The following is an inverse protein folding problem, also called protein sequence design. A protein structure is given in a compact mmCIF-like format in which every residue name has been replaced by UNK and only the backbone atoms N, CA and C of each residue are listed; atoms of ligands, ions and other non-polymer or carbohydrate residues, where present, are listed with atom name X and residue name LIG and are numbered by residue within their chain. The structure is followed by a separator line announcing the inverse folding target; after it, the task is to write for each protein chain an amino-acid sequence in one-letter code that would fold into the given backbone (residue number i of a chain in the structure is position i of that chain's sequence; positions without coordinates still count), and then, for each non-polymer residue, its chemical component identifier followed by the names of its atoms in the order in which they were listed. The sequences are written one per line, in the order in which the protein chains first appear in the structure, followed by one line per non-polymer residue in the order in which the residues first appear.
data_IF_153526537551
#
_entry.id   IF_153526537551
#
_cell.length_a   1.000
_cell.length_b   1.000
_cell.length_c   1.000
_cell.angle_alpha   90.00
_cell.angle_beta   90.00
_cell.angle_gamma   90.00
#
_symmetry.space_group_name_H-M   'P 1'
#
loop_
_entity.id
_entity.type
_entity.pdbx_description
1 polymer ?
#
# COMPACT_ATOMS: atom_id res chain seq x y z
N UNK A 1 -13.40 18.60 9.01
CA UNK A 1 -12.49 16.84 7.86
C UNK A 1 -10.95 17.17 9.18
N UNK A 2 -10.81 15.84 9.49
CA UNK A 2 -9.95 15.36 10.18
C UNK A 2 -8.58 15.44 9.05
N UNK A 3 -7.50 16.05 9.61
CA UNK A 3 -5.88 16.04 9.14
C UNK A 3 -5.92 14.49 8.29
N UNK A 4 -5.27 14.62 7.38
CA UNK A 4 -5.38 13.22 6.69
C UNK A 4 -4.04 12.08 7.41
N UNK A 5 -4.16 11.43 8.72
CA UNK A 5 -3.21 10.88 9.08
C UNK A 5 -2.12 9.86 8.23
N UNK A 6 -1.12 9.86 8.16
CA UNK A 6 -0.20 9.06 7.09
C UNK A 6 0.81 7.83 7.55
N UNK A 7 0.69 6.98 7.75
CA UNK A 7 1.48 5.47 7.59
C UNK A 7 3.01 5.31 6.72
N UNK A 8 3.54 5.73 6.96
CA UNK A 8 5.00 5.19 6.48
C UNK A 8 5.20 3.90 5.73
N UNK A 9 5.61 3.71 4.84
CA UNK A 9 5.51 2.75 4.21
C UNK A 9 6.91 1.81 4.76
N UNK A 10 6.74 0.90 5.50
CA UNK A 10 8.33 -0.09 5.76
C UNK A 10 9.43 -0.12 5.12
N UNK A 11 10.49 0.82 5.26
CA UNK A 11 11.68 0.29 4.38
C UNK A 11 12.58 -0.58 5.35
N UNK A 12 13.36 -1.68 5.07
CA UNK A 12 14.54 -2.54 5.07
C UNK A 12 15.50 -0.77 4.79
N UNK A 13 16.91 -1.44 5.74
CA UNK A 13 18.11 -0.36 5.45
C UNK A 13 18.71 -1.19 4.02
N UNK A 14 18.28 -2.59 3.49
CA UNK A 14 19.07 -2.94 2.34
C UNK A 14 18.13 -2.23 0.74
N UNK A 15 16.85 -2.67 1.44
CA UNK A 15 15.36 -2.06 0.44
C UNK A 15 16.15 -0.57 0.02
N UNK A 16 16.04 0.44 1.04
CA UNK A 16 16.26 1.47 1.12
C UNK A 16 17.35 2.16 0.43
N UNK A 17 18.36 1.27 0.31
CA UNK A 17 19.57 1.59 -0.56
C UNK A 17 19.41 0.93 -2.30
N UNK A 18 18.61 -0.05 -2.62
CA UNK A 18 18.56 -0.63 -3.74
C UNK A 18 17.18 0.61 -4.33
N UNK A 19 16.22 1.08 -3.71
CA UNK A 19 15.65 1.77 -4.10
C UNK A 19 15.33 3.50 -3.99
N UNK A 20 16.50 3.89 -3.78
CA UNK A 20 17.23 5.10 -3.81
C UNK A 20 17.66 5.54 -5.50
N UNK A 21 17.97 4.68 -5.83
CA UNK A 21 18.60 5.09 -7.30
C UNK A 21 17.24 5.28 -8.39
N UNK A 22 16.16 4.53 -7.90
CA UNK A 22 15.00 4.29 -8.54
C UNK A 22 13.82 5.47 -8.54
N UNK A 23 14.35 6.42 -7.46
CA UNK A 23 12.74 7.24 -6.74
C UNK A 23 11.82 6.71 -6.35
N UNK A 24 12.06 5.53 -6.02
CA UNK A 24 11.25 4.92 -5.36
C UNK A 24 11.18 4.36 -3.43
N UNK A 25 12.62 4.85 -3.21
CA UNK A 25 12.81 5.41 -1.84
C UNK A 25 12.00 6.04 -1.00
N UNK A 26 11.60 6.06 0.41
CA UNK A 26 11.24 6.42 1.37
C UNK A 26 10.08 7.88 1.17
N UNK A 27 10.89 9.04 0.66
CA UNK A 27 10.43 10.27 0.35
C UNK A 27 9.81 10.33 -0.60
N UNK A 28 9.19 9.21 -1.06
CA UNK A 28 8.16 9.11 -2.85
C UNK A 28 7.61 8.38 -2.52
N UNK A 29 7.14 7.38 -0.85
CA UNK A 29 6.22 6.54 -1.06
C UNK A 29 5.10 7.58 0.27
N UNK A 30 3.94 7.09 0.19
CA UNK A 30 2.59 7.55 1.00
C UNK A 30 1.81 6.77 0.97
N UNK A 31 1.64 6.46 2.54
CA UNK A 31 -0.01 5.93 2.49
C UNK A 31 -0.88 6.87 3.44
N UNK A 32 -1.59 7.78 2.74
CA UNK A 32 -2.67 8.74 4.05
C UNK A 32 -3.68 8.20 3.61
N UNK A 33 -4.35 7.91 4.58
CA UNK A 33 -5.91 7.76 5.51
C UNK A 33 -6.57 8.90 5.70
N UNK A 34 -7.81 9.32 5.19
CA UNK A 34 -8.49 10.56 5.19
C UNK A 34 -9.79 9.56 5.35
N UNK A 35 -10.93 10.25 5.86
CA UNK A 35 -12.38 10.38 6.06
C UNK A 35 -12.64 9.32 4.77
N UNK A 36 -12.87 9.42 4.03
CA UNK A 36 -13.04 9.30 2.54
C UNK A 36 -12.16 8.12 1.77
N UNK A 37 -10.70 7.95 2.04
CA UNK A 37 -10.19 7.38 0.94
C UNK A 37 -8.79 6.97 1.54
N UNK A 38 -8.33 6.13 1.15
CA UNK A 38 -7.23 5.83 1.31
C UNK A 38 -6.17 5.76 -0.07
N UNK A 39 -4.89 6.46 0.06
CA UNK A 39 -3.83 7.19 -1.24
C UNK A 39 -3.09 6.74 -0.97
N UNK A 40 -2.62 5.73 -1.66
CA UNK A 40 -1.07 4.50 -1.55
C UNK A 40 -0.25 5.43 -3.04
N UNK A 41 0.66 5.39 -2.75
CA UNK A 41 1.66 5.77 -3.81
C UNK A 41 3.39 5.36 -3.02
N UNK A 42 3.93 4.50 -4.19
CA UNK A 42 5.27 4.63 -4.04
C UNK A 42 6.17 5.06 -5.67
N UNK A 43 6.40 6.39 -5.24
CA UNK A 43 7.10 6.91 -6.53
C UNK A 43 5.98 6.52 -7.65
N UNK A 44 6.96 6.48 -9.07
CA UNK A 44 6.08 6.42 -10.03
C UNK A 44 5.94 5.08 -10.28
N UNK A 45 6.28 3.72 -9.50
CA UNK A 45 5.85 2.76 -9.71
C UNK A 45 4.67 2.16 -9.42
N UNK A 46 4.15 2.69 -8.18
CA UNK A 46 2.34 2.76 -7.82
C UNK A 46 1.44 3.71 -7.45
N UNK A 47 0.18 4.30 -7.52
CA UNK A 47 -0.53 5.16 -7.29
C UNK A 47 -1.96 4.60 -7.11
N UNK A 48 -2.42 4.51 -6.12
CA UNK A 48 -3.88 4.63 -5.86
C UNK A 48 -4.85 5.04 -5.06
N UNK A 49 -5.61 5.43 -5.17
CA UNK A 49 -7.15 6.52 -4.64
C UNK A 49 -8.32 5.60 -4.23
N UNK A 50 -8.01 4.75 -3.10
CA UNK A 50 -8.97 3.82 -2.57
C UNK A 50 -10.47 4.47 -1.76
N UNK A 51 -11.55 4.40 -1.95
CA UNK A 51 -12.46 4.80 -1.05
C UNK A 51 -12.74 4.17 -0.20
N UNK A 52 -12.54 4.43 1.33
CA UNK A 52 -12.07 4.04 2.26
C UNK A 52 -13.58 2.83 2.84
N UNK A 53 -14.89 3.59 2.11
CA UNK A 53 -16.06 2.87 1.75
C UNK A 53 -15.93 1.59 0.93
N UNK A 54 -15.14 1.15 -0.16
CA UNK A 54 -15.02 0.22 -0.56
C UNK A 54 -14.04 -0.97 0.47
N UNK A 55 -13.34 -0.53 1.51
CA UNK A 55 -12.54 -1.95 2.22
C UNK A 55 -13.42 -2.68 2.83
N UNK A 56 -13.58 -3.54 2.29
CA UNK A 56 -14.61 -4.77 3.24
C UNK A 56 -13.92 -5.41 4.26
N UNK A 57 -12.76 -5.55 4.13
CA UNK A 57 -12.05 -6.33 5.09
C UNK A 57 -10.31 -5.96 5.02
N UNK A 58 -9.96 -5.51 6.07
CA UNK A 58 -8.57 -5.04 6.48
C UNK A 58 -7.72 -6.15 7.52
N UNK A 59 -6.60 -7.21 7.39
CA UNK A 59 -6.54 -7.48 8.10
C UNK A 59 -4.44 -7.67 7.68
N UNK A 60 -3.75 -7.84 9.25
CA UNK A 60 -2.63 -8.55 8.94
C UNK A 60 -2.07 -9.28 8.46
N UNK A 61 -1.28 -9.77 7.80
CA UNK A 61 -0.55 -10.89 7.23
C UNK A 61 0.85 -11.25 7.50
N UNK A 62 1.15 -12.52 7.43
CA UNK A 62 2.07 -13.31 8.15
C UNK A 62 3.10 -12.28 7.06
N UNK A 63 4.96 -12.54 7.20
CA UNK A 63 5.36 -11.79 6.42
C UNK A 63 6.16 -12.41 5.20
N UNK A 64 6.10 -11.27 4.13
CA UNK A 64 6.03 -11.79 2.41
C UNK A 64 7.71 -11.78 2.33
N UNK A 65 8.29 -12.92 2.69
CA UNK A 65 9.64 -12.85 2.86
C UNK A 65 10.33 -12.63 0.74
N UNK A 66 9.24 -13.17 0.52
CA UNK A 66 9.90 -13.38 -1.22
C UNK A 66 9.26 -12.26 -2.29
N UNK A 67 8.91 -11.10 -1.81
CA UNK A 67 8.29 -10.32 -2.52
C UNK A 67 8.72 -8.92 -1.66
N UNK A 68 9.60 -7.88 -2.41
CA UNK A 68 9.49 -6.76 -1.93
C UNK A 68 9.59 -5.84 -3.25
N UNK A 69 8.74 -4.74 -3.01
CA UNK A 69 8.19 -3.44 -4.27
C UNK A 69 6.73 -3.69 -4.49
N UNK A 70 6.74 -3.66 -5.54
CA UNK A 70 5.48 -3.11 -6.33
C UNK A 70 4.85 -4.81 -7.30
N UNK A 71 4.55 -5.71 -6.78
CA UNK A 71 4.24 -7.20 -7.25
C UNK A 71 1.98 -7.26 -7.04
N UNK A 72 2.18 -8.17 -8.12
CA UNK A 72 0.72 -8.55 -8.28
C UNK A 72 0.85 -9.96 -8.66
N UNK A 73 -0.40 -10.77 -8.38
CA UNK A 73 -0.78 -12.06 -9.12
C UNK A 73 -1.02 -12.07 -10.21
N UNK A 74 -1.20 -13.54 -10.70
CA UNK A 74 -0.88 -13.40 -11.98
C UNK A 74 -2.32 -13.44 -12.81
N UNK A 75 -3.13 -12.57 -12.28
CA UNK A 75 -4.36 -12.33 -12.99
C UNK A 75 -4.58 -10.23 -12.93
N UNK A 76 -3.33 -9.91 -12.34
CA UNK A 76 -3.11 -8.18 -11.87
C UNK A 76 -3.98 -7.56 -10.92
N UNK A 77 -4.83 -8.72 -10.28
CA UNK A 77 -6.21 -8.10 -9.43
C UNK A 77 -5.73 -7.65 -7.94
N UNK A 78 -4.66 -8.57 -7.89
CA UNK A 78 -4.39 -8.55 -6.09
C UNK A 78 -2.55 -8.07 -6.30
N UNK A 79 -2.80 -6.73 -5.61
CA UNK A 79 -1.36 -5.88 -5.70
C UNK A 79 -0.92 -5.78 -3.73
N UNK A 80 0.98 -6.23 -4.34
CA UNK A 80 1.83 -5.88 -2.93
C UNK A 80 2.49 -5.01 -3.18
N UNK A 81 2.46 -3.41 -2.41
CA UNK A 81 2.97 -2.41 -2.16
C UNK A 81 3.69 -2.43 -0.50
N UNK A 82 5.24 -3.07 -1.05
CA UNK A 82 5.91 -2.80 0.24
C UNK A 82 7.54 -2.32 -0.02
N UNK A 83 8.21 -1.71 1.25
CA UNK A 83 9.49 -1.59 1.64
C UNK A 83 10.25 -2.25 1.68
N UNK A 84 9.97 -3.50 2.80
CA UNK A 84 10.07 -4.72 3.14
C UNK A 84 8.89 -5.77 3.59
N UNK A 85 9.49 -7.20 3.83
CA UNK A 85 9.12 -8.55 4.19
C UNK A 85 7.79 -8.02 5.39
N UNK A 86 7.87 -7.29 6.30
CA UNK A 86 7.50 -7.23 7.35
C UNK A 86 6.31 -6.43 7.56
N UNK A 87 5.17 -6.32 8.18
CA UNK A 87 4.41 -5.09 8.82
C UNK A 87 3.03 -5.04 7.45
N UNK A 88 2.85 -6.43 6.97
CA UNK A 88 1.72 -6.28 5.52
C UNK A 88 0.27 -6.16 6.11
N UNK A 89 -0.63 -5.12 5.45
CA UNK A 89 -1.82 -5.30 6.23
C UNK A 89 -2.28 -5.79 4.52
N UNK A 90 -3.17 -6.40 4.43
CA UNK A 90 -3.96 -7.37 3.19
C UNK A 90 -5.81 -6.28 3.32
N UNK A 91 -5.80 -5.37 2.53
CA UNK A 91 -7.23 -4.99 2.57
C UNK A 91 -8.07 -5.44 0.94
N UNK A 92 -9.06 -5.87 1.42
CA UNK A 92 -10.21 -6.33 0.10
C UNK A 92 -11.14 -5.58 -0.25
N UNK A 93 -11.71 -5.21 -1.55
CA UNK A 93 -11.83 -4.23 -2.13
C UNK A 93 -13.34 -4.41 -2.94
N UNK A 94 -14.16 -4.52 -2.25
CA UNK A 94 -15.60 -4.29 -3.41
C UNK A 94 -16.65 -2.18 -3.04
N UNK A 95 -16.48 -2.05 -3.87
CA UNK A 95 -15.98 -2.26 -5.17
C UNK A 95 -14.91 -2.14 -5.61
N UNK A 96 -14.35 -3.05 -6.88
CA UNK A 96 -12.85 -2.65 -6.63
C UNK A 96 -11.97 -1.02 -7.24
N UNK A 97 -11.01 -1.26 -6.69
CA UNK A 97 -10.59 0.31 -6.80
C UNK A 97 -9.65 0.56 -8.12
N UNK A 98 -9.66 1.56 -9.02
CA UNK A 98 -8.39 1.95 -10.03
C UNK A 98 -7.19 2.35 -9.67
N UNK A 99 -6.16 2.36 -10.01
CA UNK A 99 -5.03 2.68 -9.77
C UNK A 99 -4.01 3.19 -11.19
N UNK A 100 -3.00 2.86 -10.65
CA UNK A 100 -1.46 2.56 -11.93
C UNK A 100 -0.37 1.92 -10.98
N UNK A 101 0.23 0.97 -11.89
CA UNK A 101 1.34 0.18 -11.79
C UNK A 101 2.34 0.59 -13.01
N UNK A 102 3.04 1.69 -12.69
CA UNK A 102 3.97 2.43 -13.61
C UNK A 102 3.40 3.05 -14.47
N UNK A 103 3.63 2.75 -16.00
CA UNK A 103 2.75 3.36 -17.12
C UNK A 103 0.99 2.62 -17.02
N UNK A 104 0.97 1.33 -16.86
CA UNK A 104 -0.67 0.78 -16.59
C UNK A 104 -1.69 1.11 -15.60
N UNK A 105 -2.23 1.22 -16.54
CA UNK A 105 -3.35 1.15 -15.38
C UNK A 105 -4.34 0.32 -14.92
N UNK A 106 -4.60 0.05 -13.84
CA UNK A 106 -5.20 -1.08 -13.23
C UNK A 106 -6.22 -1.13 -12.35
N UNK A 107 -6.81 -2.41 -12.05
CA UNK A 107 -7.88 -2.92 -11.35
C UNK A 107 -7.69 -3.90 -10.24
N UNK A 108 -7.53 -3.03 -8.79
CA UNK A 108 -7.09 -3.51 -7.65
C UNK A 108 -8.34 -4.00 -7.11
N UNK A 109 -8.49 -5.47 -6.45
CA UNK A 109 -9.90 -6.33 -6.54
C UNK A 109 -9.41 -6.61 -4.71
N UNK A 110 -7.53 -6.42 -4.42
CA UNK A 110 -6.73 -6.83 -3.18
C UNK A 110 -5.39 -6.19 -3.14
N UNK A 111 -5.40 -5.80 -1.84
CA UNK A 111 -3.97 -4.47 -1.71
C UNK A 111 -3.23 -5.00 -0.46
N UNK A 112 -2.14 -5.23 -0.55
CA UNK A 112 -1.08 -5.24 0.19
C UNK A 112 -0.13 -4.10 0.69
N UNK A 113 -0.16 -3.82 1.58
CA UNK A 113 0.77 -2.54 2.02
C UNK A 113 1.80 -2.94 3.29
N UNK A 114 3.10 -2.75 3.50
CA UNK A 114 4.08 -2.86 4.41
C UNK A 114 4.39 -1.58 4.84
N UNK A 115 3.96 -1.16 5.77
CA UNK A 115 3.53 0.03 7.49
C UNK A 115 4.50 -0.50 8.38
N UNK A 116 4.82 0.59 8.42
CA UNK A 116 5.46 1.00 9.49
C UNK A 116 4.82 0.82 10.90
N UNK A 117 3.24 0.93 11.29
CA UNK A 117 2.38 0.38 12.15
C UNK A 117 1.34 0.18 11.27
N UNK A 118 0.86 -1.49 11.79
CA UNK A 118 0.21 -1.62 10.82
C UNK A 118 -1.40 -1.99 11.76
N UNK A 119 -0.85 -2.02 13.09
CA UNK A 119 -1.41 -1.58 13.77
C UNK A 119 -2.40 -0.82 13.73
N UNK A 120 -1.58 0.87 14.50
CA UNK A 120 -1.98 1.77 14.13
C UNK A 120 -3.09 2.41 13.06
N UNK A 121 -2.67 1.78 11.95
CA UNK A 121 -3.16 1.63 10.89
C UNK A 121 -4.79 1.14 10.83
N UNK A 122 -4.57 -0.25 11.23
CA UNK A 122 -6.03 -0.89 11.46
C UNK A 122 -6.90 -0.41 12.61
N UNK A 123 -6.46 0.70 13.39
CA UNK A 123 -7.11 1.21 14.42
C UNK A 123 -7.90 2.10 13.45
N UNK A 124 -7.15 3.11 12.92
CA UNK A 124 -7.79 4.32 12.66
C UNK A 124 -8.68 3.91 11.01
N UNK A 125 -8.34 2.91 10.46
CA UNK A 125 -9.30 2.17 9.41
C UNK A 125 -10.80 2.20 9.89
N UNK A 126 -10.50 1.60 11.68
CA UNK A 126 -11.85 1.33 11.79
C UNK A 126 -12.95 2.00 12.81
N UNK A 127 -12.47 2.95 12.91
CA UNK A 127 -12.65 4.60 13.71
C UNK A 127 -13.38 5.36 12.69
#
# INVERSE_FOLDING_TARGET
MAPPRTFPIRYSKLSRLFFAPLRLGAWHAKVELTDDALRVRMGWAFRARIPRRSIRRAALHRDVWWAIGVHSDRRFKSWLVNGSSKGIVFLDLLPPAKGRAGPFAVTIERLGLGLEDPEGFLRELQA
#
